data_IF_685007722720
#
_entry.id   IF_685007722720
#
_cell.length_a   1.000
_cell.length_b   1.000
_cell.length_c   1.000
_cell.angle_alpha   90.00
_cell.angle_beta   90.00
_cell.angle_gamma   90.00
#
_symmetry.space_group_name_H-M   'P 1'
#
loop_
_entity.id
_entity.type
_entity.pdbx_description
1 polymer ?
#
# COMPACT_ATOMS: atom_id res chain seq x y z
N UNK A 1 23.56 -10.02 -59.29
CA UNK A 1 23.27 -10.50 -57.59
C UNK A 1 23.32 -10.14 -56.47
N UNK A 2 21.96 -9.44 -56.25
CA UNK A 2 21.95 -8.14 -55.38
C UNK A 2 22.12 -8.82 -53.89
N UNK A 3 22.47 -8.84 -53.06
CA UNK A 3 22.76 -9.65 -51.40
C UNK A 3 22.05 -8.63 -50.51
N UNK A 4 20.55 -8.76 -50.01
CA UNK A 4 19.68 -8.22 -49.34
C UNK A 4 20.46 -8.32 -47.74
N UNK A 5 21.78 -8.10 -47.16
CA UNK A 5 21.63 -8.02 -45.80
C UNK A 5 20.22 -7.80 -44.81
N UNK A 6 19.88 -8.92 -44.04
CA UNK A 6 19.12 -8.44 -43.37
C UNK A 6 19.43 -7.93 -41.58
N UNK A 7 18.91 -6.79 -41.38
CA UNK A 7 19.23 -6.58 -40.33
C UNK A 7 18.39 -7.20 -38.95
N UNK A 8 18.42 -8.04 -38.33
CA UNK A 8 17.80 -8.60 -37.20
C UNK A 8 17.85 -7.52 -35.88
N UNK A 9 16.68 -6.95 -35.64
CA UNK A 9 16.60 -6.55 -34.93
C UNK A 9 16.52 -6.87 -33.45
N UNK A 10 17.32 -7.00 -32.71
CA UNK A 10 17.14 -7.44 -31.29
C UNK A 10 16.36 -6.63 -30.74
N UNK A 11 14.87 -7.36 -29.98
CA UNK A 11 14.26 -6.26 -29.11
C UNK A 11 14.41 -6.64 -27.42
N UNK A 12 15.54 -6.12 -27.10
CA UNK A 12 16.30 -5.79 -25.66
C UNK A 12 15.05 -5.73 -24.38
N UNK A 13 13.88 -6.99 -24.16
CA UNK A 13 13.58 -6.76 -22.98
C UNK A 13 13.86 -6.71 -21.64
N UNK A 14 14.05 -4.76 -21.76
CA UNK A 14 14.26 -4.43 -19.89
C UNK A 14 13.79 -5.42 -18.83
N UNK A 15 13.95 -6.27 -18.36
CA UNK A 15 13.09 -6.82 -17.39
C UNK A 15 13.62 -5.60 -16.17
N UNK A 16 12.28 -5.40 -15.71
CA UNK A 16 12.17 -4.52 -14.59
C UNK A 16 12.58 -4.99 -13.23
N UNK A 17 13.68 -3.67 -12.78
CA UNK A 17 14.65 -4.06 -11.72
C UNK A 17 13.60 -3.87 -10.36
N UNK A 18 13.48 -5.27 -9.64
CA UNK A 18 13.08 -4.74 -8.24
C UNK A 18 13.50 -3.78 -7.41
N UNK A 19 12.73 -2.74 -6.90
CA UNK A 19 13.65 -1.63 -6.10
C UNK A 19 12.88 -1.79 -4.78
N UNK A 20 13.46 -1.75 -3.61
CA UNK A 20 12.98 -1.44 -2.24
C UNK A 20 13.14 -0.08 -2.15
N UNK A 21 11.83 0.35 -1.32
CA UNK A 21 11.44 1.59 -0.93
C UNK A 21 11.78 1.54 0.68
N UNK A 22 11.90 2.18 0.93
CA UNK A 22 12.31 2.94 2.29
C UNK A 22 10.76 3.09 3.09
N UNK A 23 10.78 1.98 4.24
CA UNK A 23 9.71 2.45 4.92
C UNK A 23 9.89 3.22 6.38
N UNK A 24 9.00 3.99 7.07
CA UNK A 24 9.18 4.79 8.17
C UNK A 24 8.30 3.90 8.96
N UNK A 25 8.18 4.46 10.78
CA UNK A 25 7.45 4.11 11.37
C UNK A 25 6.86 5.66 12.08
N UNK A 26 5.87 5.82 12.40
CA UNK A 26 5.32 7.30 12.61
C UNK A 26 4.18 7.19 13.80
N UNK A 27 3.75 7.91 13.92
CA UNK A 27 2.73 8.48 14.73
C UNK A 27 1.47 8.99 14.47
N UNK A 28 0.21 8.44 14.70
CA UNK A 28 -0.97 9.12 13.84
C UNK A 28 -1.01 10.95 14.24
N UNK A 29 -0.52 11.44 15.18
CA UNK A 29 -0.74 12.77 15.47
C UNK A 29 -0.02 13.70 14.39
N UNK A 30 1.08 12.91 14.57
CA UNK A 30 2.42 13.48 13.65
C UNK A 30 2.64 13.22 12.20
N UNK A 31 2.27 12.18 11.84
CA UNK A 31 1.64 11.86 10.29
C UNK A 31 0.81 12.96 9.75
N UNK A 32 -0.16 13.18 10.64
CA UNK A 32 -1.35 14.09 10.12
C UNK A 32 -0.70 15.64 9.70
N UNK A 33 0.18 16.33 10.68
CA UNK A 33 0.90 17.31 10.19
C UNK A 33 1.54 17.91 8.82
N UNK A 34 2.14 16.32 8.53
CA UNK A 34 2.78 16.07 7.39
C UNK A 34 1.64 16.68 6.30
N UNK A 35 0.43 16.51 6.21
CA UNK A 35 -0.54 16.33 5.02
C UNK A 35 -1.28 17.75 5.80
N UNK A 36 -1.47 18.34 6.86
CA UNK A 36 -2.55 19.26 7.05
C UNK A 36 -1.59 20.25 8.45
N UNK A 37 -1.84 21.49 7.95
CA UNK A 37 -1.11 22.42 8.79
C UNK A 37 -1.79 22.71 10.20
N UNK A 38 -2.64 21.97 10.29
CA UNK A 38 -3.74 21.73 11.86
C UNK A 38 -3.79 20.34 11.86
N UNK A 39 -3.04 19.67 11.54
CA UNK A 39 -2.62 18.13 11.88
C UNK A 39 -4.18 17.44 11.71
N UNK A 40 -5.23 17.56 11.41
CA UNK A 40 -6.59 17.54 11.09
C UNK A 40 -6.91 16.95 9.89
N UNK A 41 -6.51 15.46 9.33
CA UNK A 41 -7.02 15.47 8.00
C UNK A 41 -8.66 15.11 7.95
N UNK A 42 -9.17 15.28 6.61
CA UNK A 42 -10.36 14.96 5.95
C UNK A 42 -10.36 13.43 5.03
N UNK A 43 -10.28 12.37 5.15
CA UNK A 43 -10.07 10.74 4.71
C UNK A 43 -11.54 10.71 3.54
N UNK A 44 -11.46 10.52 2.69
CA UNK A 44 -12.18 9.12 1.99
C UNK A 44 -11.88 7.78 1.76
N UNK A 45 -12.79 7.27 2.22
CA UNK A 45 -13.19 5.69 2.53
C UNK A 45 -13.49 4.55 1.18
N UNK A 46 -12.44 3.93 0.81
CA UNK A 46 -13.11 2.65 0.35
C UNK A 46 -12.90 1.43 0.87
N UNK A 47 -13.79 0.13 0.81
CA UNK A 47 -13.99 -1.27 1.60
C UNK A 47 -13.88 -2.03 0.65
N UNK A 48 -13.02 -2.96 0.33
CA UNK A 48 -13.30 -4.01 -0.52
C UNK A 48 -13.17 -5.25 0.70
N UNK A 49 -14.55 -6.11 0.37
CA UNK A 49 -14.50 -7.21 1.24
C UNK A 49 -13.90 -8.37 0.81
N UNK A 50 -13.02 -9.07 2.00
CA UNK A 50 -12.54 -10.21 1.90
C UNK A 50 -12.87 -11.57 2.81
N UNK A 51 -12.68 -12.38 2.10
CA UNK A 51 -13.23 -13.43 3.15
C UNK A 51 -14.64 -12.65 3.61
N UNK A 52 -15.18 -13.46 4.34
CA UNK A 52 -16.47 -13.48 5.47
C UNK A 52 -16.12 -12.77 6.56
N UNK A 53 -16.48 -11.15 6.67
CA UNK A 53 -16.37 -10.19 7.47
C UNK A 53 -14.72 -9.48 7.97
N UNK A 54 -13.97 -10.00 7.02
CA UNK A 54 -12.44 -9.02 6.28
C UNK A 54 -13.06 -7.96 5.44
N UNK A 55 -11.44 -7.04 5.76
CA UNK A 55 -11.84 -6.05 4.67
C UNK A 55 -10.09 -5.52 3.87
N UNK A 56 -10.26 -5.08 2.84
CA UNK A 56 -8.82 -4.10 2.59
C UNK A 56 -9.79 -2.34 2.58
N UNK A 57 -9.01 -1.48 3.41
CA UNK A 57 -9.49 -0.57 3.37
C UNK A 57 -8.06 0.14 2.57
N UNK A 58 -9.08 1.10 1.67
CA UNK A 58 -7.97 2.48 1.22
C UNK A 58 -8.77 3.38 1.33
N UNK A 59 -7.64 4.52 1.88
CA UNK A 59 -8.21 5.89 2.08
C UNK A 59 -7.41 6.80 1.07
N UNK A 60 -7.95 7.87 0.67
CA UNK A 60 -7.41 8.76 -0.11
C UNK A 60 -8.04 10.56 0.50
N UNK A 61 -6.68 11.39 0.20
CA UNK A 61 -6.95 12.57 0.87
C UNK A 61 -6.25 13.70 0.11
N UNK A 62 -6.26 14.65 -0.35
CA UNK A 62 -5.24 15.99 -1.11
C UNK A 62 -4.95 17.04 0.70
N UNK A 63 -3.11 16.48 0.31
CA UNK A 63 -2.82 17.60 1.30
C UNK A 63 -3.00 18.86 1.03
N UNK A 64 -3.27 19.57 2.44
CA UNK A 64 -3.68 20.95 2.66
C UNK A 64 -2.56 21.81 1.80
N UNK A 65 -2.92 23.18 1.53
CA UNK A 65 -2.56 24.19 1.30
C UNK A 65 -1.56 24.53 2.48
N UNK A 66 -0.11 24.71 2.67
CA UNK A 66 0.85 25.03 3.49
C UNK A 66 1.34 24.01 4.51
N UNK A 67 0.45 22.72 4.20
CA UNK A 67 1.56 21.76 4.52
C UNK A 67 2.70 21.11 3.87
N UNK A 68 3.70 20.48 4.44
CA UNK A 68 5.08 20.00 4.18
C UNK A 68 4.71 19.18 2.72
N UNK A 69 3.41 18.28 2.61
CA UNK A 69 3.28 17.46 1.55
C UNK A 69 2.17 18.15 0.56
N UNK A 70 1.91 19.24 1.00
CA UNK A 70 1.21 20.13 0.07
C UNK A 70 1.20 19.84 -1.33
N UNK A 71 0.34 20.11 -2.30
CA UNK A 71 0.16 19.48 -3.74
C UNK A 71 0.12 18.17 -3.97
N UNK A 72 0.20 17.35 -2.90
CA UNK A 72 0.03 15.73 -2.86
C UNK A 72 -1.05 14.88 -2.79
N UNK A 73 -1.36 13.82 -2.83
CA UNK A 73 -2.35 13.09 -2.98
C UNK A 73 -1.55 12.02 -1.99
N UNK A 74 -2.08 11.51 -0.43
CA UNK A 74 -2.14 10.42 0.40
C UNK A 74 -2.97 9.16 0.25
N UNK A 75 -2.37 8.23 0.13
CA UNK A 75 -3.07 6.63 -0.33
C UNK A 75 -2.05 5.79 1.35
N UNK A 76 -3.72 5.53 1.87
CA UNK A 76 -3.26 4.54 2.99
C UNK A 76 -4.12 3.22 3.11
N UNK A 77 -3.82 2.78 2.88
CA UNK A 77 -4.19 1.26 3.20
C UNK A 77 -4.01 -0.12 4.27
N UNK A 78 -5.21 -0.78 4.99
CA UNK A 78 -4.97 -1.32 5.55
C UNK A 78 -5.59 -2.61 5.35
N UNK A 79 -5.22 -3.55 5.87
CA UNK A 79 -5.93 -5.24 5.85
C UNK A 79 -6.61 -5.25 7.29
N UNK A 80 -8.00 -5.59 7.71
CA UNK A 80 -8.56 -6.03 8.64
C UNK A 80 -9.12 -7.61 8.02
N UNK A 81 -8.48 -8.52 8.93
CA UNK A 81 -9.02 -9.45 9.24
C UNK A 81 -9.43 -10.50 10.97
N UNK A 82 -9.59 -9.13 11.81
CA UNK A 82 -9.99 -9.04 13.32
C UNK A 82 -11.50 -9.69 13.42
N UNK A 83 -12.32 -9.84 12.05
CA UNK A 83 -13.28 -10.35 12.67
C UNK A 83 -13.46 -11.76 11.48
N UNK A 84 -12.83 -12.01 10.79
CA UNK A 84 -12.67 -12.61 10.00
C UNK A 84 -12.28 -14.57 10.87
N UNK A 85 -13.21 -15.43 10.69
CA UNK A 85 -12.88 -17.01 11.61
C UNK A 85 -12.59 -17.86 10.82
N UNK A 86 -11.77 -18.43 11.91
CA UNK A 86 -11.29 -20.04 11.12
C UNK A 86 -11.32 -20.80 12.35
N UNK A 87 -11.81 -21.86 12.42
CA UNK A 87 -11.93 -22.70 13.58
C UNK A 87 -11.02 -24.24 13.24
N UNK A 88 -11.25 -24.31 11.93
CA UNK A 88 -9.99 -25.64 11.34
C UNK A 88 -9.23 -25.58 10.95
N UNK A 89 -9.06 -24.38 10.61
CA UNK A 89 -8.04 -23.24 9.68
C UNK A 89 -8.38 -21.95 9.30
N UNK A 90 -7.05 -21.41 9.97
CA UNK A 90 -6.67 -20.27 10.01
C UNK A 90 -6.33 -19.00 9.02
N UNK A 91 -6.68 -18.77 8.22
CA UNK A 91 -6.78 -18.05 6.92
C UNK A 91 -5.49 -16.73 7.23
N UNK A 92 -4.78 -16.52 6.35
CA UNK A 92 -4.24 -15.07 6.36
C UNK A 92 -3.40 -14.92 5.41
N UNK A 93 -3.00 -13.35 5.21
CA UNK A 93 -2.79 -12.56 3.78
C UNK A 93 -1.03 -12.66 3.96
N UNK A 94 -0.26 -12.75 3.38
CA UNK A 94 1.22 -12.83 3.20
C UNK A 94 2.00 -11.20 2.68
N UNK A 95 0.84 -10.83 1.67
CA UNK A 95 1.46 -9.60 1.22
C UNK A 95 0.24 -9.24 0.32
N UNK A 96 0.32 -7.65 -0.21
CA UNK A 96 -0.27 -6.92 -0.79
C UNK A 96 -0.05 -6.57 -2.16
N UNK A 97 -0.38 -6.25 -3.43
CA UNK A 97 -0.10 -5.87 -4.70
C UNK A 97 -0.56 -4.67 -5.13
N UNK A 98 -0.34 -3.61 -5.12
CA UNK A 98 -1.20 -2.53 -5.91
C UNK A 98 -0.10 -1.54 -6.92
N UNK A 99 -1.27 -1.65 -8.54
CA UNK A 99 -0.71 -0.83 -9.45
C UNK A 99 -0.40 0.56 -8.94
N UNK A 100 0.81 1.13 -8.40
CA UNK A 100 0.26 2.24 -7.79
C UNK A 100 0.99 3.08 -8.75
N UNK A 101 2.09 3.28 -9.41
CA UNK A 101 2.87 4.34 -10.23
C UNK A 101 4.05 4.58 -9.38
N UNK A 102 4.01 5.76 -10.10
CA UNK A 102 5.30 6.83 -9.35
C UNK A 102 4.61 7.14 -7.70
N UNK A 103 5.24 7.02 -6.77
CA UNK A 103 5.17 7.76 -5.46
C UNK A 103 6.11 9.22 -5.55
N UNK A 104 5.81 10.17 -4.45
CA UNK A 104 6.95 10.90 -4.68
C UNK A 104 7.21 10.55 -2.75
N UNK A 105 8.41 11.23 -2.63
CA UNK A 105 9.45 10.92 -1.13
C UNK A 105 9.14 12.26 -0.21
N UNK A 106 8.85 11.86 0.84
CA UNK A 106 8.57 12.94 2.05
C UNK A 106 9.59 12.17 3.01
N UNK A 107 10.06 13.46 3.84
CA UNK A 107 10.25 12.83 5.00
C UNK A 107 9.38 13.00 6.18
N UNK A 108 8.53 11.51 6.57
CA UNK A 108 7.34 11.40 7.23
C UNK A 108 7.39 11.74 8.89
N UNK A 109 8.81 11.36 9.52
CA UNK A 109 9.01 10.71 10.59
C UNK A 109 9.71 12.72 11.21
N UNK A 110 10.43 13.58 10.25
CA UNK A 110 11.01 14.50 10.72
C UNK A 110 12.70 14.70 10.94
N UNK A 111 13.24 13.31 10.23
CA UNK A 111 14.41 13.10 10.59
C UNK A 111 15.73 13.90 9.84
N UNK A 112 14.86 14.31 8.80
CA UNK A 112 15.46 15.00 7.32
C UNK A 112 15.87 13.91 6.63
N UNK A 113 15.33 12.80 6.45
CA UNK A 113 15.50 11.87 5.13
C UNK A 113 14.33 11.68 4.74
N UNK A 114 14.26 11.45 3.34
CA UNK A 114 13.24 11.30 2.40
C UNK A 114 13.12 9.87 2.14
N UNK A 115 11.63 9.69 2.76
CA UNK A 115 10.94 8.22 2.74
C UNK A 115 10.33 8.06 1.96
N UNK A 116 9.93 6.35 1.45
CA UNK A 116 8.77 6.21 0.28
C UNK A 116 7.47 5.71 1.00
N UNK A 117 7.47 5.08 2.14
CA UNK A 117 6.34 4.40 2.85
C UNK A 117 6.43 5.00 4.28
N UNK A 118 5.08 5.44 4.72
CA UNK A 118 5.00 5.41 6.35
C UNK A 118 3.91 4.68 6.36
N UNK A 119 4.73 3.98 8.09
CA UNK A 119 3.58 2.99 8.73
C UNK A 119 3.16 4.03 10.22
N UNK A 120 2.14 3.85 10.34
CA UNK A 120 1.15 4.46 11.07
C UNK A 120 1.46 3.34 12.36
N UNK A 121 2.42 3.62 13.48
CA UNK A 121 2.29 2.55 14.83
C UNK A 121 1.59 3.00 15.88
N UNK A 122 1.96 3.97 16.52
CA UNK A 122 1.22 4.65 17.11
C UNK A 122 0.52 5.79 16.91
N UNK A 123 -0.53 5.72 18.03
CA UNK A 123 -1.69 6.40 18.01
C UNK A 123 -3.03 6.04 17.01
N UNK A 124 -2.81 4.86 16.38
CA UNK A 124 -3.25 4.19 15.03
C UNK A 124 -3.89 2.78 15.75
N UNK A 125 -4.58 1.94 14.87
CA UNK A 125 -5.67 0.94 15.24
C UNK A 125 -4.47 -0.23 13.71
N UNK A 126 -4.37 -1.48 14.55
CA UNK A 126 -3.69 -2.69 13.85
C UNK A 126 -2.44 -3.02 14.99
N UNK A 127 -1.98 -4.23 14.78
CA UNK A 127 -0.91 -4.69 15.20
C UNK A 127 -0.06 -5.68 14.40
N UNK A 128 0.15 -5.76 13.09
CA UNK A 128 0.89 -6.22 11.75
C UNK A 128 1.35 -4.96 11.07
N UNK A 129 2.65 -5.20 10.83
CA UNK A 129 3.32 -3.98 10.26
C UNK A 129 3.72 -4.67 9.01
N UNK A 130 4.03 -3.85 8.34
CA UNK A 130 5.48 -4.29 6.79
C UNK A 130 6.77 -4.60 7.11
N UNK A 131 6.77 -6.00 7.06
CA UNK A 131 8.45 -6.08 6.27
C UNK A 131 8.75 -5.86 5.45
N UNK A 132 8.68 -5.60 4.05
CA UNK A 132 9.26 -4.95 2.91
C UNK A 132 8.04 -4.10 2.14
N UNK A 133 8.52 -3.10 1.19
CA UNK A 133 7.44 -2.56 0.22
C UNK A 133 8.75 -2.63 -0.81
N UNK A 134 8.25 -3.28 -2.10
CA UNK A 134 8.79 -3.44 -3.30
C UNK A 134 7.94 -2.64 -4.37
N UNK A 135 8.97 -1.94 -5.19
CA UNK A 135 8.71 -1.82 -6.59
C UNK A 135 9.08 -2.56 -7.87
N UNK A 136 8.26 -3.22 -8.98
CA UNK A 136 8.51 -3.50 -9.83
C UNK A 136 8.03 -2.46 -10.85
N UNK A 137 8.39 -2.10 -11.82
CA UNK A 137 7.66 -0.71 -12.80
C UNK A 137 6.29 -0.54 -11.90
N UNK A 138 5.24 -0.35 -11.97
CA UNK A 138 4.36 0.54 -11.58
C UNK A 138 3.79 -0.02 -10.64
N UNK A 139 3.89 -1.88 -10.27
CA UNK A 139 3.53 -2.47 -9.32
C UNK A 139 4.63 -2.22 -7.89
N UNK A 140 3.64 -1.64 -6.55
CA UNK A 140 4.18 -1.57 -5.61
C UNK A 140 3.87 -3.07 -4.62
N UNK A 141 4.34 -4.22 -4.30
CA UNK A 141 4.01 -5.04 -3.29
C UNK A 141 4.26 -4.84 -2.10
N UNK A 142 3.68 -4.99 -1.11
CA UNK A 142 3.80 -5.00 0.66
C UNK A 142 4.26 -6.20 1.54
N UNK A 143 5.14 -6.30 1.97
CA UNK A 143 4.76 -7.99 2.64
C UNK A 143 4.22 -7.63 4.17
N UNK A 144 4.07 -8.38 4.31
CA UNK A 144 3.65 -8.60 6.10
C UNK A 144 4.25 -9.22 6.96
N UNK A 145 4.73 -9.06 8.18
CA UNK A 145 5.65 -9.84 9.23
C UNK A 145 4.58 -9.45 10.65
N UNK A 146 4.14 -10.49 11.59
CA UNK A 146 3.82 -11.77 11.00
C UNK A 146 2.99 -11.59 10.11
N UNK A 147 2.48 -12.49 8.93
CA UNK A 147 1.31 -12.87 7.97
C UNK A 147 -0.12 -11.91 8.87
N UNK A 148 -1.12 -11.65 8.28
CA UNK A 148 -2.38 -10.75 8.46
C UNK A 148 -3.13 -12.05 9.23
N UNK A 149 -3.25 -12.25 9.94
CA UNK A 149 -4.20 -13.60 9.98
C UNK A 149 -6.08 -13.36 10.81
N UNK A 150 -6.85 -14.53 10.27
CA UNK A 150 -8.05 -14.55 11.09
C UNK A 150 -7.88 -14.68 12.66
N UNK A 151 -8.66 -15.03 13.07
CA UNK A 151 -9.01 -15.45 14.47
C UNK A 151 -9.36 -16.90 14.65
N UNK A 152 -9.53 -17.03 15.49
CA UNK A 152 -10.44 -18.80 16.52
C UNK A 152 -12.04 -18.11 16.62
N UNK A 153 -12.06 -16.68 16.80
CA UNK A 153 -13.48 -16.26 17.12
C UNK A 153 -13.67 -14.58 16.62
N UNK A 154 -14.59 -13.71 16.53
CA UNK A 154 -14.40 -12.56 15.90
C UNK A 154 -13.63 -11.65 17.25
N UNK A 155 -13.35 -10.48 16.42
CA UNK A 155 -12.23 -9.91 17.34
C UNK A 155 -10.84 -10.68 18.05
N UNK A 156 -10.41 -11.71 17.43
CA UNK A 156 -9.26 -12.44 18.01
C UNK A 156 -8.43 -12.11 16.77
N UNK A 157 -8.77 -12.22 15.20
CA UNK A 157 -7.95 -11.54 14.28
C UNK A 157 -7.28 -10.48 14.23
N UNK A 158 -5.86 -9.90 12.87
CA UNK A 158 -4.96 -9.25 12.60
C UNK A 158 -5.97 -8.04 11.97
N UNK A 159 -5.33 -7.00 12.40
CA UNK A 159 -5.15 -6.01 11.03
C UNK A 159 -3.79 -5.62 11.17
N UNK A 160 -3.69 -5.00 9.89
CA UNK A 160 -2.65 -4.10 9.74
C UNK A 160 -2.91 -2.82 10.47
N UNK A 161 -1.12 -2.27 10.99
CA UNK A 161 -1.20 -0.77 10.73
C UNK A 161 -1.43 -0.34 9.49
N UNK A 162 -2.47 1.45 9.83
CA UNK A 162 -2.34 1.94 8.00
C UNK A 162 -0.88 2.10 7.63
N UNK A 163 -0.52 2.28 6.81
CA UNK A 163 0.26 2.22 5.99
C UNK A 163 0.19 2.76 4.59
N UNK A 164 1.10 3.57 4.33
CA UNK A 164 0.68 4.78 2.93
C UNK A 164 1.88 5.22 2.05
N UNK A 165 1.56 5.90 1.01
CA UNK A 165 2.32 6.38 0.05
C UNK A 165 1.81 7.82 -0.28
N UNK A 166 2.83 8.62 -0.60
CA UNK A 166 1.87 9.88 -1.79
C UNK A 166 2.28 10.18 -3.06
N UNK A 167 1.77 10.71 -3.65
CA UNK A 167 1.44 10.91 -5.23
C UNK A 167 1.21 12.28 -5.57
N UNK A 168 1.86 12.79 -6.80
CA UNK A 168 1.05 13.64 -7.28
C UNK A 168 -0.27 14.14 -8.10
N UNK A 169 -0.53 12.62 -8.58
CA UNK A 169 -1.64 12.13 -8.98
C UNK A 169 -3.11 12.07 -8.10
N UNK A 170 -4.28 12.34 -8.57
CA UNK A 170 -5.30 12.06 -7.89
C UNK A 170 -5.47 10.42 -8.22
N UNK A 171 -6.92 10.18 -7.23
CA UNK A 171 -6.66 8.99 -7.49
C UNK A 171 -7.67 8.35 -8.50
N UNK A 172 -7.89 7.05 -8.70
CA UNK A 172 -8.27 6.14 -9.54
C UNK A 172 -8.70 4.56 -8.74
N UNK A 173 -9.91 4.05 -9.21
CA UNK A 173 -9.95 2.58 -9.23
C UNK A 173 -8.77 1.99 -9.61
N UNK A 174 -8.25 0.45 -8.64
CA UNK A 174 -7.48 -0.14 -9.19
C UNK A 174 -7.82 -1.49 -9.03
N UNK A 175 -7.37 -2.75 -9.63
CA UNK A 175 -7.03 -3.86 -8.71
C UNK A 175 -6.25 -4.36 -8.20
N UNK A 176 -6.01 -4.40 -6.77
CA UNK A 176 -4.87 -5.14 -5.82
C UNK A 176 -4.96 -6.42 -5.92
N UNK A 177 -4.27 -6.96 -5.43
CA UNK A 177 -3.69 -8.46 -5.43
C UNK A 177 -3.15 -9.31 -4.05
N UNK A 178 -3.66 -9.55 -3.29
CA UNK A 178 -3.70 -9.83 -1.72
C UNK A 178 -3.08 -11.47 -2.06
N UNK A 179 -2.22 -11.91 -2.07
CA UNK A 179 -1.72 -13.56 -1.60
C UNK A 179 -2.23 -13.71 -0.43
N UNK A 180 -3.03 -15.12 -0.37
CA UNK A 180 -3.19 -15.80 0.92
C UNK A 180 -2.88 -17.04 0.87
N UNK A 181 -2.85 -17.83 2.02
CA UNK A 181 -2.69 -19.54 2.18
C UNK A 181 -4.09 -20.05 2.03
N UNK A 182 -5.16 -19.84 1.66
CA UNK A 182 -6.64 -20.17 1.75
C UNK A 182 -6.89 -20.53 -0.02
N UNK A 183 -6.14 -20.52 -1.44
CA UNK A 183 -6.04 -20.66 -2.65
C UNK A 183 -5.56 -19.58 -3.43
N UNK A 184 -6.49 -19.09 -4.61
CA UNK A 184 -5.84 -17.96 -5.14
C UNK A 184 -5.56 -17.04 -5.00
N UNK A 185 -4.79 -15.88 -5.06
CA UNK A 185 -4.94 -15.15 -5.13
C UNK A 185 -6.56 -14.13 -4.87
N UNK A 186 -6.59 -12.80 -3.87
CA UNK A 186 -7.35 -12.22 -3.93
C UNK A 186 -7.39 -11.17 -4.69
N UNK A 187 -8.28 -10.47 -5.59
CA UNK A 187 -8.37 -9.41 -6.04
C UNK A 187 -9.53 -8.72 -5.71
N UNK A 188 -8.89 -7.51 -5.50
CA UNK A 188 -10.00 -6.58 -4.29
C UNK A 188 -9.31 -5.19 -4.97
N UNK A 189 -10.73 -4.11 -4.98
CA UNK A 189 -10.89 -2.85 -5.39
C UNK A 189 -9.78 -2.22 -4.25
N UNK A 190 -9.14 -1.10 -4.72
CA UNK A 190 -8.64 -0.58 -3.98
C UNK A 190 -8.30 1.27 -4.95
N UNK A 191 -7.78 2.23 -4.04
CA UNK A 191 -7.06 3.53 -5.07
C UNK A 191 -5.97 3.70 -5.21
N UNK A 192 -5.58 3.76 -6.28
CA UNK A 192 -4.05 4.53 -6.77
C UNK A 192 -4.30 5.45 -7.65
N UNK A 193 -2.87 6.25 -7.68
CA UNK A 193 -2.63 7.29 -8.32
C UNK A 193 -3.12 7.15 -9.75
N UNK A 194 -3.69 7.63 -10.67
CA UNK A 194 -4.12 7.94 -11.82
C UNK A 194 -3.05 8.53 -12.86
N UNK A 195 -1.76 7.64 -12.75
CA UNK A 195 -0.73 8.08 -13.76
C UNK A 195 -0.61 7.77 -14.98
N UNK A 196 -0.33 8.38 -16.36
CA UNK A 196 -0.10 8.55 -17.06
C UNK A 196 0.60 7.12 -17.58
#
# INVERSE_FOLDING_TARGET
MKSLLGISLLLLASAAVAQPLKIVTVSAPAINCVFNPTCKVTVQDLSAPIWTNGFLQSRNYKAAAGAPAAGTYVYEYRIDLRNVVGVTFIRFITSLKINFGPNARFDFNGDGAKDDVFVVTAGGIGNVGLLSAVRSGNDITFTFKPPVAGGSAPGKGDSTFFFGLVSKYPRHNVMAVAANNAGPPLVLNAWAPNHP
#
